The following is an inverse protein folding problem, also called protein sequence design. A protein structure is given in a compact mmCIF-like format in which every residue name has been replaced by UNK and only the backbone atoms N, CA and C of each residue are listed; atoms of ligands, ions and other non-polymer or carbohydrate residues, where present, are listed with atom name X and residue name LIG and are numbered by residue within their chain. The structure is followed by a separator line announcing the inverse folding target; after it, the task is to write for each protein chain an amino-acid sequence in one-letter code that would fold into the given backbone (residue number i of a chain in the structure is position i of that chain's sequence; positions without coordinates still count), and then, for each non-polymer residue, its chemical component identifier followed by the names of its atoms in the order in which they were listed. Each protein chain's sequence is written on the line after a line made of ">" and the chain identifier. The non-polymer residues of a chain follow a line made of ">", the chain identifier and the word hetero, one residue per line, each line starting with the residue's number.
data_IF_250471085942
#
_entry.id   IF_250471085942
#
_cell.length_a   1.000
_cell.length_b   1.000
_cell.length_c   1.000
_cell.angle_alpha   90.00
_cell.angle_beta   90.00
_cell.angle_gamma   90.00
#
_symmetry.space_group_name_H-M   'P 1'
#
loop_
_entity.id
_entity.type
_entity.pdbx_description
1 polymer ?
#
# COMPACT_ATOMS: atom_id res chain seq x y z
N UNK A 1 11.49 55.84 -22.35
CA UNK A 1 11.42 57.03 -21.22
C UNK A 1 11.60 56.40 -20.48
N UNK A 2 12.83 56.58 -20.21
CA UNK A 2 14.19 57.53 -19.51
C UNK A 2 13.51 58.35 -18.90
N UNK A 3 13.75 58.25 -17.30
CA UNK A 3 14.44 59.34 -16.55
C UNK A 3 13.67 60.37 -16.11
N UNK A 4 13.08 60.91 -15.23
CA UNK A 4 12.79 61.94 -14.26
C UNK A 4 12.51 61.51 -12.50
N UNK A 5 13.93 61.36 -11.44
CA UNK A 5 13.43 62.91 -10.54
C UNK A 5 14.84 62.10 -10.20
N UNK A 6 15.91 63.15 -10.20
CA UNK A 6 17.48 63.32 -9.65
C UNK A 6 16.97 64.31 -9.22
N UNK A 7 16.90 64.23 -7.94
CA UNK A 7 17.28 65.44 -7.09
C UNK A 7 16.87 65.47 -5.70
N UNK A 8 17.96 64.54 -4.54
CA UNK A 8 18.89 65.14 -3.60
C UNK A 8 18.71 66.21 -2.79
N UNK A 9 19.38 66.09 -1.36
CA UNK A 9 19.30 67.09 -0.57
C UNK A 9 17.84 66.87 0.67
N UNK A 10 18.33 66.63 1.80
CA UNK A 10 18.87 66.27 2.94
C UNK A 10 18.23 65.70 4.18
N UNK A 11 19.76 65.17 4.85
CA UNK A 11 19.77 64.26 6.24
C UNK A 11 18.66 63.99 6.79
N UNK A 12 18.77 62.90 7.10
CA UNK A 12 18.06 62.29 8.63
C UNK A 12 18.45 61.12 9.26
N UNK A 13 19.53 61.32 9.89
CA UNK A 13 20.39 60.29 10.63
C UNK A 13 19.27 59.83 11.74
N UNK A 14 19.26 58.33 11.45
CA UNK A 14 18.45 57.78 12.91
C UNK A 14 19.18 56.37 12.79
N UNK A 15 20.09 56.80 13.93
CA UNK A 15 20.61 55.83 14.62
C UNK A 15 20.12 54.45 15.21
N UNK A 16 20.24 53.21 14.87
CA UNK A 16 20.20 51.87 15.42
C UNK A 16 19.10 51.60 16.12
N UNK A 17 18.45 50.20 15.52
CA UNK A 17 18.26 49.06 16.51
C UNK A 17 18.18 47.84 15.44
N UNK A 18 19.70 46.76 15.60
CA UNK A 18 19.18 46.16 14.64
C UNK A 18 18.53 45.08 15.84
N UNK A 19 17.27 44.87 15.03
CA UNK A 19 16.39 43.54 15.56
C UNK A 19 17.09 42.22 15.19
N UNK A 20 17.90 41.73 15.87
CA UNK A 20 18.55 40.65 15.79
C UNK A 20 17.52 39.75 15.78
N UNK A 21 16.86 39.13 14.49
CA UNK A 21 16.54 37.75 14.30
C UNK A 21 17.02 36.84 15.10
N UNK A 22 16.60 36.25 15.68
CA UNK A 22 16.39 34.82 16.48
C UNK A 22 16.31 33.68 15.13
N UNK A 23 17.45 33.68 14.71
CA UNK A 23 17.36 32.07 13.66
C UNK A 23 17.35 30.89 14.60
N UNK A 24 16.80 30.63 15.35
CA UNK A 24 16.73 28.90 15.51
C UNK A 24 17.76 27.92 14.47
N UNK A 25 18.64 27.88 15.27
CA UNK A 25 19.52 26.82 14.27
C UNK A 25 18.89 25.27 14.69
N UNK A 26 17.54 25.25 15.43
CA UNK A 26 17.08 24.02 15.56
C UNK A 26 16.01 23.58 14.85
N UNK A 27 15.58 24.29 13.39
CA UNK A 27 14.84 23.53 12.68
C UNK A 27 15.34 23.22 11.79
N UNK A 28 16.17 22.11 12.03
CA UNK A 28 16.58 20.63 11.90
C UNK A 28 15.58 20.20 11.19
N UNK A 29 14.39 20.39 10.14
CA UNK A 29 13.60 19.16 9.54
C UNK A 29 14.23 17.96 9.52
N UNK A 30 13.26 17.47 10.95
CA UNK A 30 12.99 16.36 10.98
C UNK A 30 13.09 15.38 9.77
N UNK A 31 14.44 14.92 9.20
CA UNK A 31 14.14 14.02 8.00
C UNK A 31 13.41 12.23 8.78
N UNK A 32 12.45 12.26 8.21
CA UNK A 32 11.14 11.02 8.65
C UNK A 32 12.03 10.14 8.13
N UNK A 33 12.96 9.15 8.97
CA UNK A 33 13.45 7.60 8.59
C UNK A 33 12.22 7.25 8.36
N UNK A 34 11.92 7.45 6.45
CA UNK A 34 10.98 6.45 5.95
C UNK A 34 11.65 5.08 5.82
N UNK A 35 11.46 4.00 7.20
CA UNK A 35 12.07 2.54 7.11
C UNK A 35 11.38 1.95 6.24
N UNK A 36 12.27 1.25 5.08
CA UNK A 36 11.37 -0.02 4.27
C UNK A 36 10.47 -0.73 5.04
N UNK A 37 8.77 -1.17 3.98
CA UNK A 37 8.45 -1.97 4.46
C UNK A 37 9.06 -3.44 4.41
N UNK A 38 9.33 -4.15 5.51
CA UNK A 38 10.17 -5.30 5.47
C UNK A 38 9.69 -6.59 4.21
N UNK A 39 7.99 -6.38 3.87
CA UNK A 39 7.28 -7.48 3.10
C UNK A 39 8.21 -7.11 1.58
N UNK A 40 7.60 -5.45 1.61
CA UNK A 40 8.33 -4.98 0.52
C UNK A 40 10.01 -5.46 -0.48
N UNK A 41 10.60 -5.58 0.80
CA UNK A 41 12.41 -5.34 0.73
C UNK A 41 12.44 -6.63 -0.22
N UNK A 42 11.27 -8.28 1.37
CA UNK A 42 11.49 -9.74 0.66
C UNK A 42 11.01 -9.90 -0.24
N UNK A 43 10.33 -8.98 -0.83
CA UNK A 43 9.63 -9.55 -2.27
C UNK A 43 10.38 -9.20 -3.61
N UNK A 44 11.32 -8.56 -3.42
CA UNK A 44 12.56 -7.95 -4.18
C UNK A 44 13.62 -9.19 -4.23
N UNK A 45 14.13 -9.12 -2.68
CA UNK A 45 15.15 -10.35 -2.40
C UNK A 45 14.93 -11.35 -2.86
N UNK A 46 13.96 -11.97 -3.35
CA UNK A 46 13.66 -13.11 -3.91
C UNK A 46 13.65 -13.28 -5.04
N UNK A 47 13.80 -12.46 -5.72
CA UNK A 47 13.57 -12.10 -7.20
C UNK A 47 12.16 -11.83 -7.68
N UNK A 48 11.32 -10.90 -6.77
CA UNK A 48 10.43 -10.47 -7.19
C UNK A 48 10.11 -9.43 -7.61
N UNK A 49 8.60 -8.44 -7.91
CA UNK A 49 8.32 -7.30 -8.24
C UNK A 49 7.73 -7.21 -7.19
N UNK A 50 7.48 -6.12 -6.55
CA UNK A 50 6.79 -5.39 -5.87
C UNK A 50 5.08 -4.34 -7.01
N UNK A 51 3.95 -4.65 -6.54
CA UNK A 51 3.13 -3.69 -7.10
C UNK A 51 2.23 -3.42 -6.15
N UNK A 52 1.82 -2.42 -6.32
CA UNK A 52 0.79 -1.71 -5.10
C UNK A 52 -0.48 -1.85 -6.25
N UNK A 53 -1.62 -2.78 -5.57
CA UNK A 53 -2.95 -2.90 -5.95
C UNK A 53 -3.88 -2.43 -5.17
N UNK A 54 -5.25 -1.31 -5.93
CA UNK A 54 -5.93 -0.91 -4.99
C UNK A 54 -6.69 -2.22 -4.78
N UNK A 55 -7.65 -2.09 -3.15
CA UNK A 55 -8.87 -3.35 -2.82
C UNK A 55 -10.02 -2.67 -3.08
N UNK A 56 -11.19 -3.05 -3.01
CA UNK A 56 -12.34 -3.02 -3.80
C UNK A 56 -12.75 -2.30 -2.33
N UNK A 57 -12.57 -2.11 -1.24
CA UNK A 57 -12.78 -1.30 0.13
C UNK A 57 -12.03 0.15 0.05
N UNK A 58 -11.25 0.54 -0.96
CA UNK A 58 -10.32 1.53 -0.79
C UNK A 58 -9.36 1.70 -0.79
N UNK A 59 -8.39 0.57 0.21
CA UNK A 59 -7.31 0.09 0.79
C UNK A 59 -6.40 -0.14 -0.58
N UNK A 60 -5.10 -0.56 -0.13
CA UNK A 60 -3.83 -1.26 -0.89
C UNK A 60 -3.66 -2.26 -1.27
N UNK A 61 -2.91 -3.08 -1.51
CA UNK A 61 -2.46 -4.47 -1.69
C UNK A 61 -1.30 -4.58 -2.03
N UNK A 62 -0.16 -5.05 -1.55
CA UNK A 62 1.25 -5.18 -2.33
C UNK A 62 1.03 -6.41 -2.82
N UNK A 63 1.25 -6.85 -3.79
CA UNK A 63 1.38 -7.88 -4.58
C UNK A 63 2.66 -8.14 -5.25
N UNK A 64 3.69 -8.84 -5.04
CA UNK A 64 4.73 -9.63 -5.41
C UNK A 64 4.83 -10.43 -6.83
N UNK A 65 4.89 -9.87 -7.94
CA UNK A 65 5.09 -10.54 -9.11
C UNK A 65 6.61 -11.49 -9.47
N UNK A 66 6.52 -12.33 -9.93
CA UNK A 66 7.49 -13.17 -10.00
C UNK A 66 7.51 -13.80 -11.98
N UNK A 67 8.99 -13.88 -12.83
CA UNK A 67 9.04 -13.59 -13.80
C UNK A 67 8.50 -14.50 -14.61
N UNK A 68 8.29 -16.17 -13.74
CA UNK A 68 7.56 -17.41 -14.01
C UNK A 68 5.72 -16.99 -14.09
N UNK A 69 5.32 -15.99 -13.51
CA UNK A 69 4.07 -15.42 -13.68
C UNK A 69 3.25 -15.63 -12.53
N UNK A 70 3.97 -16.33 -11.34
CA UNK A 70 3.06 -16.49 -9.83
C UNK A 70 3.28 -15.48 -9.19
N UNK A 71 2.38 -15.58 -8.19
CA UNK A 71 2.12 -14.10 -7.54
C UNK A 71 1.70 -14.51 -5.90
N UNK A 72 1.94 -13.26 -4.94
CA UNK A 72 1.60 -13.68 -3.63
C UNK A 72 1.36 -11.85 -3.27
N UNK A 73 0.71 -11.85 -2.23
CA UNK A 73 0.22 -10.94 -1.43
C UNK A 73 2.22 -10.75 -0.94
N UNK A 74 2.52 -9.46 -0.84
CA UNK A 74 3.43 -9.55 0.21
C UNK A 74 3.96 -10.16 1.45
N UNK A 75 2.96 -9.82 1.88
CA UNK A 75 2.69 -9.99 3.69
C UNK A 75 3.07 -11.74 3.69
N UNK A 76 2.22 -12.26 2.67
CA UNK A 76 1.74 -13.72 2.49
C UNK A 76 2.92 -14.18 2.32
N UNK A 77 4.04 -13.79 1.30
CA UNK A 77 5.36 -14.26 1.47
C UNK A 77 6.64 -14.28 2.58
N UNK A 78 6.16 -13.30 2.84
CA UNK A 78 7.39 -12.87 3.98
C UNK A 78 7.06 -13.70 5.57
N UNK A 79 5.74 -14.21 5.31
CA UNK A 79 5.48 -15.16 6.74
C UNK A 79 5.48 -16.12 6.10
N UNK A 80 5.80 -16.72 4.70
CA UNK A 80 5.67 -17.97 4.14
C UNK A 80 4.54 -18.67 4.00
N UNK A 81 3.37 -18.11 4.01
CA UNK A 81 2.40 -18.54 3.53
C UNK A 81 2.09 -18.59 2.46
N UNK A 82 2.89 -17.85 1.33
CA UNK A 82 2.98 -18.17 0.29
C UNK A 82 4.01 -18.61 -0.76
N UNK A 83 4.52 -19.35 -1.57
CA UNK A 83 5.90 -19.93 -1.56
C UNK A 83 6.79 -18.78 -2.55
N UNK A 84 7.81 -18.86 -2.27
CA UNK A 84 9.08 -18.17 -2.90
C UNK A 84 8.77 -18.54 -4.53
N UNK A 85 8.26 -18.11 -5.72
CA UNK A 85 8.24 -17.88 -6.55
C UNK A 85 6.51 -17.74 -7.21
N UNK A 86 5.66 -17.78 -5.95
CA UNK A 86 4.33 -17.14 -5.98
C UNK A 86 3.42 -18.52 -6.14
N UNK A 87 2.08 -18.59 -6.24
CA UNK A 87 1.61 -19.40 -6.86
C UNK A 87 0.96 -18.94 -8.43
N UNK A 88 0.58 -20.00 -8.83
CA UNK A 88 0.10 -19.95 -10.61
C UNK A 88 -1.11 -19.31 -10.35
N UNK A 89 -1.59 -18.59 -11.38
CA UNK A 89 -2.58 -17.62 -11.31
C UNK A 89 -3.22 -18.34 -12.77
N UNK A 90 -4.13 -19.36 -12.78
CA UNK A 90 -4.86 -19.52 -14.31
C UNK A 90 -5.40 -18.50 -15.16
N UNK A 91 -5.60 -18.40 -15.95
CA UNK A 91 -6.98 -16.96 -17.01
C UNK A 91 -7.87 -17.90 -15.93
N UNK A 92 -8.39 -18.37 -15.77
CA UNK A 92 -9.97 -19.13 -15.58
C UNK A 92 -9.97 -18.71 -13.79
N UNK A 93 -8.83 -18.21 -13.36
CA UNK A 93 -8.78 -17.91 -12.07
C UNK A 93 -10.11 -16.80 -11.55
N UNK A 94 -11.24 -17.11 -10.93
CA UNK A 94 -11.37 -15.45 -10.63
C UNK A 94 -11.07 -14.29 -9.72
N UNK A 95 -11.43 -13.22 -9.60
CA UNK A 95 -10.68 -12.10 -8.83
C UNK A 95 -10.97 -12.71 -7.21
N UNK A 96 -11.94 -13.23 -6.84
CA UNK A 96 -12.14 -13.95 -5.34
C UNK A 96 -11.17 -15.15 -5.04
N UNK A 97 -10.85 -15.56 -6.05
CA UNK A 97 -9.99 -16.76 -5.67
C UNK A 97 -8.58 -16.76 -5.81
N UNK A 98 -8.23 -15.72 -7.20
CA UNK A 98 -7.22 -15.17 -6.76
C UNK A 98 -6.66 -14.33 -5.81
N UNK A 99 -7.20 -13.47 -4.93
CA UNK A 99 -7.35 -12.84 -3.99
C UNK A 99 -7.54 -13.64 -2.66
N UNK A 100 -7.68 -14.83 -2.77
CA UNK A 100 -7.66 -16.05 -1.80
C UNK A 100 -6.06 -16.77 -1.72
N UNK A 101 -5.69 -17.00 -2.92
CA UNK A 101 -4.67 -18.02 -3.20
C UNK A 101 -3.27 -16.89 -2.69
N UNK A 102 -3.15 -15.83 -3.34
CA UNK A 102 -2.14 -15.10 -3.03
C UNK A 102 -2.08 -14.89 -1.49
N UNK A 103 -3.04 -14.64 -0.97
CA UNK A 103 -2.77 -14.53 0.87
C UNK A 103 -2.27 -15.72 1.20
N UNK A 104 -1.94 -16.93 0.66
CA UNK A 104 -1.78 -18.07 1.20
C UNK A 104 -3.11 -18.85 1.65
N UNK A 105 -4.07 -18.48 1.28
CA UNK A 105 -5.81 -18.92 1.77
C UNK A 105 -5.47 -20.32 0.53
N UNK A 106 -6.59 -20.74 1.22
CA UNK A 106 -7.31 -22.50 0.37
C UNK A 106 -8.85 -21.70 -0.25
N UNK A 107 -9.08 -21.61 -1.01
CA UNK A 107 -9.83 -21.33 -2.09
C UNK A 107 -11.24 -22.36 -2.32
N UNK A 108 -12.43 -23.09 -1.87
CA UNK A 108 -13.47 -23.88 -2.24
C UNK A 108 -14.30 -23.30 -2.96
N UNK A 109 -14.96 -23.78 -4.33
CA UNK A 109 -15.88 -23.38 -4.84
C UNK A 109 -17.13 -24.00 -4.26
N UNK A 110 -18.04 -23.42 -3.93
CA UNK A 110 -19.25 -24.13 -3.23
C UNK A 110 -20.63 -23.32 -4.17
N UNK A 111 -21.41 -24.44 -4.49
CA UNK A 111 -22.84 -24.01 -5.61
C UNK A 111 -23.44 -22.59 -3.86
N UNK A 112 -23.46 -21.46 -5.04
CA UNK A 112 -24.50 -20.43 -5.29
C UNK A 112 -25.07 -20.67 -3.65
N UNK A 113 -25.27 -20.31 -2.73
CA UNK A 113 -26.44 -20.56 -1.41
C UNK A 113 -27.29 -19.33 -2.26
N UNK A 114 -27.93 -18.94 -0.98
CA UNK A 114 -29.20 -17.70 -0.91
C UNK A 114 -28.25 -16.46 -0.51
N UNK A 115 -26.95 -16.63 -0.27
CA UNK A 115 -26.42 -15.97 0.24
C UNK A 115 -25.13 -15.27 -0.65
N UNK A 116 -25.79 -14.05 -0.80
CA UNK A 116 -24.46 -13.05 -2.49
C UNK A 116 -23.11 -13.30 -1.82
N UNK A 117 -23.19 -13.40 -0.57
CA UNK A 117 -21.53 -13.49 0.24
C UNK A 117 -20.42 -14.76 -0.14
N UNK A 118 -20.92 -15.88 -0.79
CA UNK A 118 -20.66 -16.80 -1.05
C UNK A 118 -20.79 -17.43 -2.68
N UNK A 119 -21.01 -16.12 -3.48
CA UNK A 119 -21.44 -16.68 -4.49
C UNK A 119 -20.55 -17.11 -5.92
N UNK A 120 -19.33 -16.85 -5.26
CA UNK A 120 -18.27 -17.37 -6.29
C UNK A 120 -17.18 -18.69 -5.08
N UNK A 121 -17.81 -18.76 -4.26
CA UNK A 121 -16.96 -19.68 -3.16
C UNK A 121 -16.32 -18.96 -1.80
N UNK A 122 -15.72 -19.79 -0.98
CA UNK A 122 -15.11 -19.73 0.19
C UNK A 122 -13.06 -19.51 0.06
N UNK A 123 -12.76 -18.57 0.84
CA UNK A 123 -11.73 -18.87 1.19
C UNK A 123 -11.29 -18.61 2.37
N UNK A 124 -10.17 -19.84 3.02
CA UNK A 124 -10.15 -20.20 4.57
C UNK A 124 -8.25 -19.61 4.47
N UNK A 125 -8.21 -18.81 4.89
CA UNK A 125 -6.93 -18.09 5.21
C UNK A 125 -6.02 -19.06 5.96
N UNK A 126 -5.11 -18.79 6.39
CA UNK A 126 -3.51 -19.38 7.36
C UNK A 126 -3.97 -18.86 8.88
N UNK A 127 -4.50 -17.31 8.84
CA UNK A 127 -4.82 -17.82 10.65
C UNK A 127 -6.37 -18.03 11.19
N UNK A 128 -6.84 -18.91 10.04
CA UNK A 128 -8.20 -19.64 10.27
C UNK A 128 -9.54 -18.55 9.84
N UNK A 129 -9.48 -17.92 9.44
CA UNK A 129 -10.57 -17.18 9.07
C UNK A 129 -11.61 -17.57 7.64
N UNK A 130 -12.47 -17.50 7.79
CA UNK A 130 -13.03 -18.26 6.32
C UNK A 130 -13.92 -17.15 5.75
N UNK A 131 -13.18 -16.59 4.48
CA UNK A 131 -14.45 -15.12 4.08
C UNK A 131 -15.46 -16.34 2.21
N UNK A 132 -16.29 -15.22 2.43
CA UNK A 132 -17.11 -15.57 1.32
C UNK A 132 -16.41 -14.48 0.38
N UNK A 133 -16.56 -14.97 -1.19
CA UNK A 133 -16.33 -14.37 -2.53
C UNK A 133 -16.65 -12.98 -2.60
N UNK A 134 -17.25 -12.79 -1.63
CA UNK A 134 -17.44 -10.71 -1.45
C UNK A 134 -16.73 -10.38 -0.66
N UNK A 135 -15.88 -11.28 0.17
CA UNK A 135 -14.80 -9.93 0.26
C UNK A 135 -13.47 -9.01 -1.05
N UNK A 136 -13.72 -9.55 -2.07
CA UNK A 136 -13.02 -8.63 -2.67
C UNK A 136 -13.79 -7.93 -3.31
N UNK A 137 -15.13 -7.74 -2.87
CA UNK A 137 -16.17 -6.68 -3.49
C UNK A 137 -16.23 -5.48 -2.09
N UNK A 138 -15.55 -5.73 -1.23
CA UNK A 138 -15.28 -4.79 -0.36
C UNK A 138 -15.89 -5.39 1.11
N UNK A 139 -16.61 -6.36 0.96
CA UNK A 139 -16.81 -6.29 2.09
C UNK A 139 -16.03 -7.55 3.27
N UNK A 140 -16.18 -6.46 4.32
CA UNK A 140 -15.12 -7.14 5.71
C UNK A 140 -15.14 -8.70 5.63
N UNK A 141 -13.98 -9.50 6.17
CA UNK A 141 -13.48 -10.41 6.31
C UNK A 141 -13.35 -10.55 7.96
N UNK A 142 -13.71 -11.75 9.03
CA UNK A 142 -14.61 -12.68 8.53
C UNK A 142 -16.27 -12.36 8.27
N UNK A 143 -16.67 -12.67 7.08
CA UNK A 143 -18.43 -13.05 7.15
C UNK A 143 -19.13 -14.27 7.81
N UNK A 144 -18.29 -14.86 8.21
CA UNK A 144 -18.73 -16.09 9.55
C UNK A 144 -18.83 -15.42 10.88
N UNK A 145 -20.11 -13.87 10.90
CA UNK A 145 -20.39 -14.39 12.55
C UNK A 145 -21.18 -15.54 12.33
N UNK A 146 -21.45 -16.18 13.67
CA UNK A 146 -22.05 -17.96 13.96
C UNK A 146 -23.28 -17.41 13.62
#
# INVERSE_FOLDING_TARGET
>A
MMRLWRTLLVLGLFVAATAGGCSNPWAKQKASVKLANPASVHCEEVGGHLKLEKTLDGGSLGVCYFDSGGQCEEWALFRKECPVGGVEISKKTSPAQRSCMIRGGSFALVTPGSDSHRADGLCNLPDGEICGSAFVKGVPCPILMK
#
